data_IF_172592442947
#
_entry.id   IF_172592442947
#
_cell.length_a   1.000
_cell.length_b   1.000
_cell.length_c   1.000
_cell.angle_alpha   90.00
_cell.angle_beta   90.00
_cell.angle_gamma   90.00
#
_symmetry.space_group_name_H-M   'P 1'
#
loop_
_entity.id
_entity.type
_entity.pdbx_description
1 polymer ?
#
# COMPACT_ATOMS: atom_id res chain seq x y z
N UNK A 1 7.32 -2.48 25.79
CA UNK A 1 8.27 -1.65 26.00
C UNK A 1 9.27 -2.30 26.75
N UNK A 2 8.68 -4.08 27.23
CA UNK A 2 10.03 -4.55 27.56
C UNK A 2 10.44 -5.50 26.78
N UNK A 3 9.59 -5.99 25.78
CA UNK A 3 10.21 -6.59 24.20
C UNK A 3 10.96 -5.41 23.79
N UNK A 4 10.82 -4.65 23.50
CA UNK A 4 11.92 -3.81 22.89
C UNK A 4 12.84 -3.93 23.98
N UNK A 5 13.43 -3.70 24.97
CA UNK A 5 14.37 -4.16 25.75
C UNK A 5 14.99 -5.19 25.73
N UNK A 6 14.91 -6.54 25.45
CA UNK A 6 15.15 -7.41 25.53
C UNK A 6 15.90 -7.35 23.77
N UNK A 7 15.33 -7.15 23.19
CA UNK A 7 16.19 -6.97 21.91
C UNK A 7 17.32 -6.31 21.83
N UNK A 8 17.09 -5.76 22.81
CA UNK A 8 18.39 -4.16 22.78
C UNK A 8 19.42 -4.78 23.96
N UNK A 9 19.39 -5.74 24.66
CA UNK A 9 20.14 -6.04 25.60
C UNK A 9 20.61 -7.38 24.49
N UNK A 10 20.34 -8.03 24.15
CA UNK A 10 20.60 -9.01 22.93
C UNK A 10 21.77 -8.67 21.84
N UNK A 11 21.95 -6.71 21.78
CA UNK A 11 23.10 -6.34 20.95
C UNK A 11 23.97 -5.93 21.42
N UNK A 12 24.01 -5.93 22.83
CA UNK A 12 25.18 -5.20 23.43
C UNK A 12 26.47 -6.56 23.88
N UNK A 13 26.40 -7.57 23.50
CA UNK A 13 27.69 -8.43 23.56
C UNK A 13 28.73 -8.78 22.42
N UNK A 14 29.77 -8.12 23.08
CA UNK A 14 30.94 -7.87 22.58
C UNK A 14 31.22 -8.11 20.78
N UNK A 15 31.44 -7.44 19.90
CA UNK A 15 32.49 -7.44 19.27
C UNK A 15 31.54 -8.38 17.57
N UNK A 16 31.36 -7.19 16.43
CA UNK A 16 31.16 -7.70 15.07
C UNK A 16 30.51 -8.97 14.42
N UNK A 17 29.40 -8.96 15.56
CA UNK A 17 28.47 -10.53 15.51
C UNK A 17 27.12 -10.03 15.07
N UNK A 18 26.87 -8.90 14.95
CA UNK A 18 25.71 -8.20 15.12
C UNK A 18 25.11 -8.80 13.73
N UNK A 19 23.69 -8.53 13.22
CA UNK A 19 23.26 -8.31 11.68
C UNK A 19 24.46 -8.28 10.77
N UNK A 20 25.07 -7.96 11.12
CA UNK A 20 26.41 -7.76 9.58
C UNK A 20 27.63 -9.11 9.55
N UNK A 21 27.39 -9.84 10.42
CA UNK A 21 27.99 -11.02 10.47
C UNK A 21 27.29 -12.61 9.43
N UNK A 22 25.77 -11.98 9.60
CA UNK A 22 25.08 -12.98 9.09
C UNK A 22 25.36 -12.57 7.50
N UNK A 23 25.48 -11.37 6.96
CA UNK A 23 25.84 -10.31 5.83
C UNK A 23 26.83 -11.47 5.14
N UNK A 24 27.94 -12.12 6.32
CA UNK A 24 28.99 -12.48 5.71
C UNK A 24 28.78 -14.12 4.98
N UNK A 25 28.05 -14.92 5.36
CA UNK A 25 28.08 -16.39 5.23
C UNK A 25 27.13 -16.56 4.46
N UNK A 26 25.87 -16.54 4.45
CA UNK A 26 24.68 -16.47 3.48
C UNK A 26 23.91 -14.76 2.75
N UNK A 27 25.26 -14.29 2.01
CA UNK A 27 24.23 -12.90 1.21
C UNK A 27 23.35 -12.72 0.63
N UNK A 28 22.94 -14.08 -0.07
CA UNK A 28 21.74 -14.36 -1.12
C UNK A 28 20.40 -14.08 -0.52
N UNK A 29 19.88 -14.79 0.44
CA UNK A 29 18.84 -14.47 1.38
C UNK A 29 18.45 -13.01 1.92
N UNK A 30 19.79 -12.60 2.26
CA UNK A 30 19.57 -11.51 3.16
C UNK A 30 19.69 -10.48 1.93
N UNK A 31 20.27 -10.24 0.74
CA UNK A 31 20.28 -9.38 -0.29
C UNK A 31 18.96 -9.75 -1.19
N UNK A 32 18.20 -10.96 -0.90
CA UNK A 32 16.87 -11.11 -1.29
C UNK A 32 15.85 -10.05 -1.03
N UNK A 33 16.11 -10.04 0.56
CA UNK A 33 15.31 -9.78 2.04
C UNK A 33 15.21 -7.92 1.64
N UNK A 34 16.36 -7.50 0.88
CA UNK A 34 16.82 -5.92 1.06
C UNK A 34 15.94 -5.68 -0.32
N UNK A 35 16.51 -6.27 -1.17
CA UNK A 35 15.60 -5.87 -2.57
C UNK A 35 13.90 -5.71 -1.81
N UNK A 36 13.39 -6.99 -1.50
CA UNK A 36 11.88 -7.19 -1.14
C UNK A 36 11.53 -5.73 -0.31
N UNK A 37 12.76 -5.32 1.14
CA UNK A 37 12.46 -4.22 1.62
C UNK A 37 12.44 -3.01 0.64
N UNK A 38 13.22 -2.78 -0.09
CA UNK A 38 13.42 -1.41 -0.92
C UNK A 38 12.14 -1.42 -1.55
N UNK A 39 11.31 -2.35 -2.36
CA UNK A 39 10.41 -2.24 -3.36
C UNK A 39 9.21 -1.70 -2.47
N UNK A 40 8.80 -2.67 -0.97
CA UNK A 40 7.94 -2.35 -0.34
C UNK A 40 8.09 -0.85 0.07
N UNK A 41 9.30 -0.21 0.47
CA UNK A 41 9.04 1.15 0.70
C UNK A 41 8.93 1.95 -0.24
N UNK A 42 9.42 1.88 -1.52
CA UNK A 42 8.93 2.25 -2.84
C UNK A 42 7.50 2.92 -2.57
N UNK A 43 6.66 1.31 -2.58
CA UNK A 43 5.29 1.31 -3.22
C UNK A 43 4.68 2.34 -1.72
N UNK A 44 4.86 2.13 -0.20
CA UNK A 44 4.62 2.59 0.37
C UNK A 44 4.29 4.08 0.24
N UNK A 45 5.56 4.69 0.12
CA UNK A 45 5.85 6.28 0.11
C UNK A 45 5.20 6.42 -1.26
N UNK A 46 5.03 6.00 -2.76
CA UNK A 46 4.62 6.40 -3.81
C UNK A 46 3.03 6.17 -3.50
N UNK A 47 2.34 4.94 -2.43
CA UNK A 47 1.05 5.16 -2.28
C UNK A 47 0.23 6.46 -1.29
N UNK A 48 1.16 5.86 -0.41
CA UNK A 48 0.85 7.13 0.76
C UNK A 48 1.20 8.49 0.18
N UNK A 49 1.92 8.81 -0.79
CA UNK A 49 2.13 10.43 -1.14
C UNK A 49 0.96 10.66 -2.16
N UNK A 50 0.52 9.55 -2.89
CA UNK A 50 -0.67 9.41 -3.60
C UNK A 50 -1.44 10.20 -3.22
N UNK A 51 -2.44 9.55 -2.58
CA UNK A 51 -3.56 9.15 -1.69
C UNK A 51 -3.51 10.42 -0.49
N UNK A 52 -2.28 11.40 0.19
CA UNK A 52 -2.83 12.39 1.15
C UNK A 52 -2.68 13.57 -0.30
N UNK A 53 -2.04 13.21 -1.82
CA UNK A 53 -1.59 14.55 -2.39
C UNK A 53 -3.12 14.54 -2.77
N UNK A 54 -3.24 13.77 -3.37
CA UNK A 54 -4.89 13.62 -4.38
C UNK A 54 -6.46 13.38 -3.70
N UNK A 55 -6.29 13.37 -2.45
CA UNK A 55 -7.40 12.98 -1.59
C UNK A 55 -7.98 14.22 -0.84
N UNK A 56 -7.20 15.40 -0.52
CA UNK A 56 -7.04 16.37 0.49
C UNK A 56 -8.20 17.17 -0.14
N UNK A 57 -8.76 17.43 -1.16
CA UNK A 57 -10.19 18.36 -1.37
C UNK A 57 -11.62 18.31 -0.38
N UNK A 58 -11.75 19.54 -0.18
CA UNK A 58 -13.20 19.43 1.03
C UNK A 58 -14.40 18.99 0.02
N UNK A 59 -14.52 17.65 -0.36
CA UNK A 59 -15.60 17.41 -1.37
C UNK A 59 -16.57 18.35 -1.33
N UNK A 60 -17.51 18.55 0.16
CA UNK A 60 -18.45 19.33 0.62
C UNK A 60 -18.26 20.49 -0.02
N UNK A 61 -17.18 21.25 0.16
CA UNK A 61 -17.32 22.89 -0.17
C UNK A 61 -17.63 22.96 -1.91
N UNK A 62 -16.38 22.26 -2.28
CA UNK A 62 -16.88 22.04 -3.86
C UNK A 62 -17.84 21.67 -4.55
N UNK A 63 -18.45 20.43 -3.64
CA UNK A 63 -20.42 20.29 -4.41
C UNK A 63 -20.76 21.32 -4.32
N UNK A 64 -20.78 21.85 -3.02
CA UNK A 64 -21.44 22.94 -2.86
C UNK A 64 -21.12 24.48 -3.99
N UNK A 65 -20.07 24.48 -4.51
CA UNK A 65 -19.94 25.44 -5.39
C UNK A 65 -20.49 25.12 -6.56
N UNK A 66 -20.54 23.45 -7.20
CA UNK A 66 -21.02 23.19 -8.48
C UNK A 66 -22.27 22.83 -8.12
N UNK A 67 -23.16 22.74 -6.94
CA UNK A 67 -24.09 23.02 -6.98
C UNK A 67 -24.77 24.17 -7.63
N UNK A 68 -24.28 25.48 -6.84
CA UNK A 68 -24.91 26.38 -7.25
C UNK A 68 -24.52 27.10 -8.58
N UNK A 69 -23.62 26.35 -9.40
CA UNK A 69 -23.47 26.70 -10.71
C UNK A 69 -23.77 26.33 -11.35
N UNK A 70 -24.90 24.64 -11.41
CA UNK A 70 -25.86 23.93 -11.95
C UNK A 70 -26.91 24.45 -11.34
N UNK A 71 -27.20 24.98 -11.05
CA UNK A 71 -28.56 25.80 -10.56
C UNK A 71 -28.66 27.14 -10.87
N UNK A 72 -27.75 27.82 -11.32
CA UNK A 72 -27.64 28.93 -12.08
C UNK A 72 -27.63 28.37 -13.50
N UNK A 73 -27.72 27.56 -14.47
CA UNK A 73 -27.53 26.79 -15.12
C UNK A 73 -25.81 27.31 -15.65
N UNK A 74 -25.07 27.19 -15.33
CA UNK A 74 -23.77 28.04 -15.75
C UNK A 74 -22.89 26.62 -15.61
N UNK A 75 -23.47 25.61 -16.87
CA UNK A 75 -22.62 23.94 -16.85
C UNK A 75 -20.90 24.42 -16.64
N UNK A 76 -20.97 25.26 -18.31
CA UNK A 76 -19.71 25.60 -18.60
C UNK A 76 -18.89 25.86 -17.65
N UNK A 77 -19.37 26.88 -16.66
CA UNK A 77 -18.55 27.37 -15.40
C UNK A 77 -17.96 25.96 -14.41
N UNK A 78 -19.37 25.34 -14.42
CA UNK A 78 -18.38 24.05 -13.57
C UNK A 78 -17.79 22.94 -13.94
N UNK A 79 -17.81 23.18 -15.55
CA UNK A 79 -16.93 22.09 -16.25
C UNK A 79 -15.06 22.64 -16.03
N UNK A 80 -15.37 23.85 -16.23
CA UNK A 80 -14.06 24.78 -16.09
C UNK A 80 -13.59 24.96 -14.58
N UNK A 81 -14.59 24.94 -13.95
CA UNK A 81 -14.10 24.23 -12.23
C UNK A 81 -13.50 22.84 -11.75
N UNK A 82 -13.68 21.97 -12.74
CA UNK A 82 -13.26 20.62 -12.51
C UNK A 82 -12.29 20.78 -13.21
N UNK A 83 -11.63 21.67 -14.00
CA UNK A 83 -10.41 21.34 -14.71
C UNK A 83 -9.28 21.84 -13.95
N UNK A 84 -9.38 22.54 -12.85
CA UNK A 84 -8.75 23.23 -12.09
C UNK A 84 -7.69 22.06 -11.31
N UNK A 85 -8.07 21.07 -11.09
CA UNK A 85 -7.18 20.21 -10.60
C UNK A 85 -7.34 18.55 -10.87
N UNK A 86 -6.56 17.73 -11.00
CA UNK A 86 -6.45 16.80 -11.54
C UNK A 86 -6.79 15.04 -10.33
N UNK A 87 -7.76 15.49 -9.63
CA UNK A 87 -8.75 14.65 -8.63
C UNK A 87 -9.67 13.96 -9.19
N UNK A 88 -10.01 12.81 -8.64
CA UNK A 88 -11.07 11.39 -8.94
C UNK A 88 -12.15 12.26 -9.03
N UNK A 89 -12.38 12.76 -7.61
CA UNK A 89 -13.31 13.38 -7.60
C UNK A 89 -14.33 14.24 -8.53
N UNK A 90 -13.34 15.26 -9.10
CA UNK A 90 -13.36 16.05 -9.97
C UNK A 90 -13.61 15.64 -11.70
N UNK A 91 -12.80 14.22 -12.00
CA UNK A 91 -12.92 14.12 -12.93
C UNK A 91 -14.09 13.19 -13.25
N UNK A 92 -14.60 12.84 -12.18
CA UNK A 92 -16.04 12.34 -12.17
C UNK A 92 -17.56 13.24 -12.55
N UNK A 93 -17.64 14.03 -11.58
CA UNK A 93 -17.97 15.44 -11.50
C UNK A 93 -17.95 16.18 -12.98
N UNK A 94 -16.82 15.97 -13.79
CA UNK A 94 -16.96 16.77 -15.01
C UNK A 94 -17.44 15.30 -16.00
N UNK A 95 -17.20 14.50 -16.03
CA UNK A 95 -17.93 13.19 -16.65
C UNK A 95 -19.35 13.34 -16.60
N UNK A 96 -20.12 14.07 -15.84
CA UNK A 96 -21.75 13.80 -15.60
C UNK A 96 -21.89 14.56 -16.04
N UNK A 97 -21.50 15.92 -15.44
CA UNK A 97 -21.42 17.55 -16.30
C UNK A 97 -21.68 17.60 -17.69
N UNK A 98 -21.04 17.25 -18.73
CA UNK A 98 -20.26 16.99 -20.24
C UNK A 98 -21.47 16.30 -20.62
N UNK A 99 -22.58 15.32 -20.27
CA UNK A 99 -23.55 14.38 -20.53
C UNK A 99 -24.33 15.32 -20.26
N UNK A 100 -24.84 16.15 -19.13
CA UNK A 100 -25.84 16.68 -18.65
C UNK A 100 -27.01 17.52 -19.47
N UNK A 101 -26.79 17.66 -20.60
CA UNK A 101 -28.00 17.66 -21.75
C UNK A 101 -28.31 16.41 -22.71
N UNK A 102 -27.59 15.24 -22.48
CA UNK A 102 -28.04 14.20 -22.76
C UNK A 102 -29.45 13.08 -22.50
N UNK A 103 -29.62 13.55 -21.56
CA UNK A 103 -31.18 12.45 -20.50
C UNK A 103 -30.38 11.45 -19.51
N UNK A 104 -31.12 11.36 -18.87
CA UNK A 104 -30.28 10.48 -17.42
C UNK A 104 -29.82 9.42 -17.78
N UNK A 105 -30.29 8.71 -18.45
CA UNK A 105 -29.47 7.39 -18.88
C UNK A 105 -28.27 7.29 -19.17
N UNK A 106 -28.07 8.54 -20.19
CA UNK A 106 -26.63 8.77 -21.07
C UNK A 106 -25.64 9.53 -19.51
N UNK A 107 -26.50 9.64 -19.04
CA UNK A 107 -25.88 10.82 -17.63
C UNK A 107 -25.09 9.32 -16.44
N UNK A 108 -25.93 8.40 -16.24
CA UNK A 108 -25.59 7.48 -15.63
C UNK A 108 -24.42 6.41 -16.18
N UNK A 109 -24.90 6.17 -17.11
CA UNK A 109 -24.04 5.45 -18.10
C UNK A 109 -22.39 6.12 -17.81
N UNK A 110 -22.53 7.23 -18.33
CA UNK A 110 -20.79 8.54 -18.18
C UNK A 110 -20.63 8.49 -17.03
N UNK A 111 -21.11 8.40 -15.97
CA UNK A 111 -20.64 8.44 -14.30
C UNK A 111 -20.17 7.12 -13.97
N UNK A 112 -20.78 5.75 -14.25
CA UNK A 112 -20.17 4.84 -14.08
C UNK A 112 -19.50 3.93 -14.90
N UNK A 113 -18.98 4.41 -15.98
CA UNK A 113 -17.94 4.10 -16.90
C UNK A 113 -16.45 5.03 -16.23
N UNK A 114 -16.87 6.18 -15.96
CA UNK A 114 -15.73 7.14 -15.00
C UNK A 114 -15.12 6.62 -13.98
N UNK A 115 -16.56 6.69 -12.62
CA UNK A 115 -16.27 5.15 -12.06
C UNK A 115 -15.29 4.00 -11.95
N UNK A 116 -16.08 3.41 -12.82
CA UNK A 116 -15.33 1.95 -13.28
C UNK A 116 -13.65 2.15 -13.47
N UNK A 117 -13.58 3.01 -13.98
CA UNK A 117 -11.84 3.63 -14.53
C UNK A 117 -11.27 4.17 -12.80
N UNK A 118 -12.11 4.97 -12.12
CA UNK A 118 -11.32 5.27 -11.26
C UNK A 118 -11.25 4.62 -10.25
N UNK A 119 -12.05 3.15 -9.69
CA UNK A 119 -12.07 2.45 -8.52
C UNK A 119 -10.73 1.83 -8.82
N UNK A 120 -10.48 1.21 -9.80
CA UNK A 120 -8.57 0.37 -10.13
C UNK A 120 -7.76 1.21 -9.76
N UNK A 121 -7.80 2.33 -10.11
CA UNK A 121 -6.59 3.54 -10.64
C UNK A 121 -6.28 3.83 -8.53
N UNK A 122 -7.10 3.58 -7.69
CA UNK A 122 -7.05 4.04 -5.97
C UNK A 122 -6.79 2.94 -5.58
N UNK A 123 -6.86 1.65 -5.86
CA UNK A 123 -6.63 0.11 -5.41
C UNK A 123 -5.29 -0.11 -6.03
N UNK A 124 -4.91 0.22 -7.06
CA UNK A 124 -3.39 -0.07 -7.94
C UNK A 124 -2.45 -0.19 -6.81
N UNK A 125 -1.64 -1.05 -6.81
CA UNK A 125 -0.79 -1.64 -6.04
C UNK A 125 -1.07 -2.13 -4.26
N UNK A 126 -1.89 -1.86 -3.94
CA UNK A 126 -1.80 -1.65 -2.67
C UNK A 126 -2.04 -3.51 -2.32
N UNK A 127 -2.57 -4.20 -3.25
CA UNK A 127 -2.55 -5.64 -3.19
C UNK A 127 -1.17 -6.57 -3.24
N UNK A 128 -0.62 -5.66 -3.68
CA UNK A 128 0.62 -5.96 -3.84
C UNK A 128 1.73 -6.22 -2.46
N UNK A 129 1.18 -5.15 -1.47
CA UNK A 129 2.08 -4.91 -0.64
C UNK A 129 1.83 -6.33 0.45
N UNK A 130 0.27 -6.89 0.51
CA UNK A 130 0.26 -8.25 0.77
C UNK A 130 1.04 -9.67 -0.18
N UNK A 131 1.08 -9.05 -1.25
CA UNK A 131 1.97 -10.54 -1.68
C UNK A 131 3.56 -10.02 -0.73
N UNK A 132 4.09 -9.21 -1.60
CA UNK A 132 5.07 -9.11 -1.02
C UNK A 132 5.38 -9.12 0.65
N UNK A 133 4.53 -8.77 1.62
CA UNK A 133 4.74 -9.37 2.98
C UNK A 133 4.83 -10.96 2.97
N UNK A 134 4.00 -11.90 2.33
CA UNK A 134 3.99 -13.56 2.22
C UNK A 134 5.48 -13.86 1.46
N UNK A 135 6.01 -13.41 0.65
CA UNK A 135 6.75 -13.42 0.18
C UNK A 135 8.83 -12.91 0.96
N UNK A 136 8.32 -12.21 1.96
CA UNK A 136 9.37 -11.86 2.63
C UNK A 136 9.64 -12.56 3.38
N UNK A 137 8.39 -13.17 4.39
CA UNK A 137 8.40 -14.33 5.42
C UNK A 137 9.02 -15.63 4.81
N UNK A 138 8.54 -15.65 3.80
CA UNK A 138 8.91 -17.31 2.86
C UNK A 138 10.48 -17.18 2.67
N UNK A 139 11.14 -15.94 2.21
CA UNK A 139 12.46 -15.87 1.93
C UNK A 139 13.47 -16.08 3.31
N UNK A 140 12.76 -15.56 4.27
CA UNK A 140 13.34 -15.36 5.54
C UNK A 140 13.51 -17.12 6.28
N UNK A 141 12.31 -17.66 6.06
CA UNK A 141 12.13 -19.35 6.41
C UNK A 141 13.13 -19.49 5.63
N UNK A 142 13.01 -19.58 4.35
CA UNK A 142 14.47 -20.44 3.70
C UNK A 142 15.47 -19.83 3.70
N UNK A 143 15.89 -18.70 4.75
CA UNK A 143 17.29 -18.30 4.82
C UNK A 143 17.82 -19.13 6.44
N UNK A 144 16.88 -19.59 7.00
CA UNK A 144 16.78 -20.49 8.42
C UNK A 144 17.18 -21.73 7.66
N UNK A 145 16.46 -22.46 7.18
CA UNK A 145 16.38 -23.90 6.67
C UNK A 145 17.79 -24.29 5.80
N UNK A 146 17.97 -23.31 4.95
CA UNK A 146 19.72 -23.23 4.53
C UNK A 146 20.61 -22.37 4.94
N UNK A 147 20.51 -21.93 6.22
CA UNK A 147 21.57 -21.54 7.41
C UNK A 147 21.43 -22.94 8.41
N UNK A 148 20.58 -23.80 8.83
CA UNK A 148 20.39 -25.26 9.29
C UNK A 148 21.54 -26.10 8.95
N UNK A 149 20.98 -26.20 7.51
CA UNK A 149 21.64 -27.24 6.33
C UNK A 149 23.77 -26.93 6.40
N UNK A 150 23.79 -25.46 5.86
CA UNK A 150 25.16 -25.11 6.28
C UNK A 150 25.75 -25.37 7.79
N UNK A 151 25.04 -25.31 8.56
CA UNK A 151 25.70 -25.39 9.97
C UNK A 151 25.70 -26.93 10.39
N UNK A 152 25.07 -27.67 10.14
CA UNK A 152 24.39 -29.09 10.59
C UNK A 152 26.12 -29.61 9.49
N UNK A 153 26.09 -29.22 8.64
CA UNK A 153 27.16 -29.98 7.28
C UNK A 153 28.39 -29.55 7.77
N UNK A 154 28.72 -28.46 8.62
CA UNK A 154 30.20 -28.05 8.73
C UNK A 154 30.63 -28.31 10.64
N UNK A 155 29.32 -28.73 11.06
CA UNK A 155 29.51 -29.93 12.11
C UNK A 155 29.75 -31.21 12.12
N UNK A 156 29.44 -31.79 11.12
CA UNK A 156 29.79 -33.13 10.42
C UNK A 156 31.11 -33.73 9.88
N UNK A 157 31.53 -32.36 10.05
CA UNK A 157 33.08 -32.57 9.51
C UNK A 157 34.01 -33.60 10.57
N UNK A 158 34.84 -34.08 9.92
CA UNK A 158 35.42 -35.01 10.69
C UNK A 158 36.69 -34.47 11.29
N UNK A 159 37.53 -34.50 12.75
CA UNK A 159 38.21 -33.99 13.04
C UNK A 159 38.30 -32.27 14.19
N UNK A 160 36.93 -32.08 14.16
CA UNK A 160 37.29 -30.87 15.15
C UNK A 160 36.69 -31.55 16.60
N UNK A 161 36.58 -30.42 17.36
CA UNK A 161 36.65 -30.80 18.40
C UNK A 161 35.70 -30.74 19.16
N UNK A 162 35.26 -31.07 19.85
CA UNK A 162 33.14 -30.73 21.07
C UNK A 162 32.97 -29.64 21.17
N UNK A 163 34.24 -28.65 21.88
CA UNK A 163 34.20 -27.09 21.54
C UNK A 163 33.52 -26.18 20.35
N UNK A 164 34.53 -26.94 19.62
CA UNK A 164 34.50 -26.37 17.90
C UNK A 164 32.83 -26.26 17.94
N UNK A 165 32.34 -27.69 17.65
CA UNK A 165 31.24 -28.20 17.45
C UNK A 165 29.98 -27.46 17.73
N UNK A 166 30.31 -27.01 18.86
CA UNK A 166 29.12 -26.36 19.81
C UNK A 166 29.04 -25.12 19.81
N UNK A 167 30.65 -24.67 19.22
CA UNK A 167 30.37 -23.15 18.99
C UNK A 167 29.51 -22.83 17.65
N UNK A 168 30.58 -23.71 16.48
CA UNK A 168 29.88 -23.89 15.02
C UNK A 168 28.23 -23.91 15.40
N UNK A 169 27.95 -24.99 15.62
CA UNK A 169 26.46 -25.00 15.97
C UNK A 169 25.38 -24.07 16.89
N UNK A 170 26.10 -23.19 17.80
CA UNK A 170 25.70 -21.84 18.38
C UNK A 170 25.02 -20.43 17.66
N UNK A 171 26.65 -20.52 16.78
CA UNK A 171 26.38 -19.60 15.74
C UNK A 171 25.74 -19.49 14.65
N UNK A 172 25.46 -20.43 14.04
CA UNK A 172 24.82 -20.85 12.79
C UNK A 172 23.56 -20.92 12.89
N UNK A 173 23.00 -21.32 14.03
CA UNK A 173 21.50 -21.67 14.74
C UNK A 173 21.02 -20.07 14.96
N UNK A 174 22.02 -19.22 15.85
CA UNK A 174 21.59 -17.80 15.76
C UNK A 174 21.51 -16.96 14.57
N UNK A 175 22.38 -16.96 13.77
CA UNK A 175 22.60 -16.64 11.91
C UNK A 175 21.13 -17.29 11.25
N UNK A 176 21.30 -18.18 11.42
CA UNK A 176 19.81 -18.58 10.43
C UNK A 176 18.29 -17.78 11.33
N UNK A 177 18.52 -17.88 12.44
CA UNK A 177 17.45 -16.91 13.17
C UNK A 177 17.61 -15.36 12.84
N UNK A 178 18.43 -15.00 12.39
CA UNK A 178 18.04 -13.63 12.01
C UNK A 178 17.55 -13.28 10.79
N UNK A 179 17.96 -13.88 9.81
CA UNK A 179 17.63 -14.26 8.90
C UNK A 179 15.71 -14.18 8.33
N UNK A 180 14.91 -15.08 9.39
CA UNK A 180 13.95 -15.29 9.42
C UNK A 180 13.30 -13.40 10.57
N UNK A 181 14.01 -13.24 11.49
CA UNK A 181 13.48 -12.02 12.39
C UNK A 181 13.12 -10.95 11.15
N UNK A 182 14.54 -10.70 10.45
CA UNK A 182 14.32 -9.49 8.91
C UNK A 182 12.96 -9.95 8.26
N UNK A 183 13.23 -11.37 7.79
CA UNK A 183 11.95 -11.50 7.12
C UNK A 183 10.74 -11.41 7.33
N UNK A 184 10.22 -11.58 9.02
CA UNK A 184 9.14 -11.28 9.70
C UNK A 184 8.97 -9.60 9.74
N UNK A 185 10.08 -8.94 10.28
CA UNK A 185 10.13 -7.96 10.29
C UNK A 185 9.47 -6.90 9.26
N UNK A 186 10.14 -7.21 8.15
CA UNK A 186 9.58 -6.50 6.54
C UNK A 186 8.03 -7.18 6.55
N UNK A 187 8.00 -7.95 6.81
CA UNK A 187 6.68 -8.32 6.88
C UNK A 187 5.05 -7.92 7.50
N UNK A 188 5.30 -7.54 9.11
CA UNK A 188 4.62 -6.68 9.87
C UNK A 188 4.51 -5.36 9.20
N UNK A 189 5.26 -4.60 8.48
CA UNK A 189 5.79 -3.35 8.52
C UNK A 189 4.62 -3.54 7.01
N UNK A 190 4.86 -4.15 6.44
CA UNK A 190 3.92 -4.58 4.96
C UNK A 190 2.21 -4.30 5.38
N UNK A 191 2.37 -5.48 6.59
CA UNK A 191 0.82 -5.27 6.28
C UNK A 191 0.26 -4.37 7.07
N UNK A 192 0.84 -3.96 8.08
CA UNK A 192 0.48 -2.39 8.77
C UNK A 192 0.10 -1.33 7.69
N UNK A 193 0.90 -1.32 6.41
CA UNK A 193 1.29 -0.60 5.61
C UNK A 193 -0.41 -1.00 5.05
N UNK A 194 -0.41 -2.23 4.22
CA UNK A 194 -1.21 -2.63 3.67
C UNK A 194 -3.32 -1.66 4.33
N UNK A 195 -2.79 -2.21 5.73
CA UNK A 195 -4.25 -1.96 6.14
C UNK A 195 -4.43 -0.94 6.42
N UNK A 196 -3.57 0.36 6.62
CA UNK A 196 -3.72 1.42 7.01
C UNK A 196 -4.34 2.24 5.06
N UNK A 197 -3.32 1.67 4.10
CA UNK A 197 -3.69 2.19 2.67
C UNK A 197 -5.30 1.71 1.75
N UNK A 198 -5.22 0.19 2.57
CA UNK A 198 -6.55 -0.40 2.10
C UNK A 198 -8.02 0.08 2.55
N UNK A 199 -7.59 0.51 4.14
CA UNK A 199 -8.76 1.29 4.53
C UNK A 199 -9.26 2.61 4.08
N UNK A 200 -8.04 3.63 4.10
CA UNK A 200 -7.96 4.93 3.02
C UNK A 200 -8.81 4.47 1.53
N UNK A 201 -8.39 3.35 0.90
CA UNK A 201 -8.45 3.08 -0.58
C UNK A 201 -10.16 3.05 -0.60
N UNK A 202 -10.92 2.28 0.28
CA UNK A 202 -12.46 2.22 0.84
C UNK A 202 -13.27 2.96 0.84
N UNK A 203 -12.63 4.07 1.86
CA UNK A 203 -13.09 5.04 2.32
C UNK A 203 -13.30 6.06 0.63
N UNK A 204 -12.15 6.48 0.21
CA UNK A 204 -12.28 7.40 -1.14
C UNK A 204 -13.04 6.27 -2.52
N UNK A 205 -13.10 5.37 -2.70
CA UNK A 205 -14.34 4.48 -3.16
C UNK A 205 -15.64 4.93 -3.25
N UNK A 206 -15.69 4.77 -1.69
CA UNK A 206 -17.51 5.31 -1.12
C UNK A 206 -17.91 7.04 -1.21
N UNK A 207 -16.51 7.90 -1.00
CA UNK A 207 -17.15 8.90 -1.59
C UNK A 207 -16.52 9.29 -2.95
N UNK A 208 -16.40 8.21 -3.87
CA UNK A 208 -16.92 8.66 -5.08
C UNK A 208 -17.98 8.14 -5.41
N UNK A 209 -18.87 7.14 -5.37
CA UNK A 209 -20.08 6.32 -5.36
C UNK A 209 -20.89 7.16 -4.85
N UNK A 210 -21.03 7.86 -3.22
CA UNK A 210 -21.57 9.16 -2.77
C UNK A 210 -21.57 10.46 -3.65
N UNK A 211 -20.56 10.68 -4.22
CA UNK A 211 -20.51 11.64 -5.31
C UNK A 211 -21.41 11.60 -6.83
N UNK A 212 -20.52 10.21 -7.42
CA UNK A 212 -21.63 10.14 -8.74
C UNK A 212 -23.11 10.33 -8.27
N UNK A 213 -23.62 9.68 -7.40
CA UNK A 213 -25.17 9.37 -6.96
C UNK A 213 -25.52 10.85 -6.49
N UNK A 214 -25.26 11.84 -5.68
CA UNK A 214 -25.38 13.27 -5.44
C UNK A 214 -25.45 14.16 -6.70
N UNK A 215 -24.27 13.58 -7.93
CA UNK A 215 -24.12 14.45 -9.63
C UNK A 215 -25.54 13.66 -10.39
N UNK A 216 -25.40 12.72 -10.28
CA UNK A 216 -26.53 12.04 -10.95
C UNK A 216 -28.18 12.86 -10.54
N UNK A 217 -28.17 13.43 -9.26
CA UNK A 217 -29.39 13.75 -8.68
C UNK A 217 -29.80 15.28 -9.08
N UNK A 218 -28.53 15.37 -8.79
CA UNK A 218 -28.85 17.19 -9.02
C UNK A 218 -28.90 17.59 -10.58
N UNK A 219 -28.66 16.46 -11.38
CA UNK A 219 -28.69 16.48 -13.40
C UNK A 219 -29.55 16.09 -13.49
N UNK A 220 -30.69 15.37 -13.17
CA UNK A 220 -31.63 14.70 -13.31
C UNK A 220 -32.80 15.66 -12.33
N UNK A 221 -33.37 16.41 -11.38
CA UNK A 221 -33.77 17.15 -10.83
C UNK A 221 -33.75 18.43 -11.65
N UNK A 222 -32.62 19.08 -12.14
CA UNK A 222 -32.11 20.39 -12.74
C UNK A 222 -33.04 20.32 -14.14
N UNK A 223 -32.84 19.12 -14.63
CA UNK A 223 -33.12 18.52 -15.63
C UNK A 223 -34.90 18.48 -16.30
N UNK A 224 -35.51 18.06 -15.17
CA UNK A 224 -37.30 17.95 -15.20
C UNK A 224 -37.73 19.07 -15.75
N UNK A 225 -38.50 19.28 -16.91
CA UNK A 225 -39.49 20.37 -17.44
C UNK A 225 -40.17 20.53 -16.03
N UNK A 226 -40.72 21.95 -15.55
CA UNK A 226 -41.91 22.14 -14.52
C UNK A 226 -43.05 21.60 -15.52
N UNK A 227 -43.43 20.52 -15.20
CA UNK A 227 -44.38 19.90 -15.22
C UNK A 227 -45.76 20.80 -14.40
N UNK A 228 -45.91 21.72 -15.11
CA UNK A 228 -47.55 22.25 -14.61
C UNK A 228 -48.54 21.58 -15.22
#
# INVERSE_FOLDING_TARGET
MRLLLLVEQGATGSGDTGAFAAFKENPWFLLLNLVCSAIVVTIIIERFAFQLGRYRVNSKEFFAQIKKLVAAGNIDRAIKLCDASDYPILQLVKSGLTHANKGPDEIDAALSEKLGDLKPAVEKRIGALWSLANIATLIGLLGTVSGLIHTFGAVAAQGLSQSDKQRILSNGIAEAMYNTAFGLAIAVTCMIAHVILHTRSKNIQHDLEGTMERVFNLLTITNRPATY
#
